data_IF_559025406094
#
_entry.id   IF_559025406094
#
_cell.length_a   1.000
_cell.length_b   1.000
_cell.length_c   1.000
_cell.angle_alpha   90.00
_cell.angle_beta   90.00
_cell.angle_gamma   90.00
#
_symmetry.space_group_name_H-M   'P 1'
#
loop_
_entity.id
_entity.type
_entity.pdbx_description
1 polymer ?
#
# COMPACT_ATOMS: atom_id res chain seq x y z
N UNK A 1 -13.12 2.60 9.53
CA UNK A 1 -12.75 1.92 10.18
C UNK A 1 -13.69 0.18 9.89
N UNK A 2 -13.46 -0.72 9.08
CA UNK A 2 -13.47 -2.02 8.61
C UNK A 2 -12.56 -3.01 8.42
N UNK A 3 -11.41 -2.26 8.34
CA UNK A 3 -10.53 -3.46 8.31
C UNK A 3 -9.96 -3.20 9.63
N UNK A 4 -9.58 -4.33 10.35
CA UNK A 4 -8.71 -4.50 11.55
C UNK A 4 -7.42 -4.18 11.30
N UNK A 5 -7.36 -3.15 11.36
CA UNK A 5 -5.72 -2.27 11.39
C UNK A 5 -4.95 -2.69 12.57
N UNK A 6 -3.70 -2.75 12.11
CA UNK A 6 -2.92 -2.05 11.60
C UNK A 6 -3.13 -2.61 10.37
N UNK A 7 -3.58 -1.51 9.21
CA UNK A 7 -3.43 -1.64 7.62
C UNK A 7 -2.13 -2.21 6.81
N UNK A 8 -2.30 -3.20 6.33
CA UNK A 8 -1.39 -3.69 5.15
C UNK A 8 -2.20 -3.53 4.09
N UNK A 9 -1.27 -3.20 3.00
CA UNK A 9 -2.02 -2.05 1.57
C UNK A 9 -0.85 -2.15 0.37
N UNK A 10 -1.58 -3.37 -0.70
CA UNK A 10 -1.17 -3.44 -1.67
C UNK A 10 -2.29 -2.53 -3.07
N UNK A 11 -0.80 -1.94 -3.94
CA UNK A 11 -1.08 -0.96 -4.84
C UNK A 11 -0.68 -1.38 -6.05
N UNK A 12 -1.35 -1.22 -7.51
CA UNK A 12 -1.37 -1.19 -8.31
C UNK A 12 -1.27 -0.15 -9.14
N UNK A 13 -0.43 0.79 -9.61
CA UNK A 13 -0.65 1.89 -10.15
C UNK A 13 -0.84 1.77 -11.85
N UNK A 14 -2.11 1.56 -12.83
CA UNK A 14 -2.25 1.41 -14.09
C UNK A 14 -2.88 -0.12 -13.66
N UNK A 15 -2.58 -1.03 -15.31
CA UNK A 15 -3.91 -2.28 -15.69
C UNK A 15 -5.16 -1.43 -16.01
N UNK A 16 -6.05 -2.59 -16.48
CA UNK A 16 -7.05 -2.65 -16.77
C UNK A 16 -8.32 -2.73 -15.47
N UNK A 17 -9.48 -2.63 -15.43
CA UNK A 17 -10.47 -3.15 -14.19
C UNK A 17 -10.36 -4.37 -13.75
N UNK A 18 -9.93 -5.34 -14.28
CA UNK A 18 -9.94 -6.38 -14.10
C UNK A 18 -8.18 -6.64 -13.73
N UNK A 19 -6.84 -6.71 -14.20
CA UNK A 19 -6.03 -6.75 -13.75
C UNK A 19 -5.45 -6.36 -12.65
N UNK A 20 -5.37 -4.37 -12.90
CA UNK A 20 -5.15 -3.94 -11.95
C UNK A 20 -5.84 -4.31 -10.43
N UNK A 21 -6.82 -4.76 -10.27
CA UNK A 21 -7.21 -5.59 -8.54
C UNK A 21 -6.45 -6.70 -8.39
N UNK A 22 -6.77 -7.70 -9.35
CA UNK A 22 -5.38 -8.68 -9.29
C UNK A 22 -4.15 -8.71 -8.86
N UNK A 23 -3.47 -7.57 -9.72
CA UNK A 23 -2.19 -7.04 -9.19
C UNK A 23 -2.29 -6.51 -7.99
N UNK A 24 -3.14 -5.58 -7.51
CA UNK A 24 -2.94 -4.64 -6.21
C UNK A 24 -3.00 -6.20 -5.12
N UNK A 25 -3.55 -7.00 -5.20
CA UNK A 25 -3.92 -8.32 -4.09
C UNK A 25 -2.26 -9.28 -4.27
N UNK A 26 -1.80 -9.23 -5.42
CA UNK A 26 -0.25 -9.83 -5.03
C UNK A 26 0.70 -8.97 -4.78
N UNK A 27 0.20 -7.58 -4.72
CA UNK A 27 1.70 -6.75 -4.28
C UNK A 27 0.98 -7.12 -2.53
N UNK A 28 -0.52 -7.03 -2.25
CA UNK A 28 -0.84 -7.00 -0.72
C UNK A 28 0.05 -8.65 -0.13
N UNK A 29 0.67 -9.71 -0.78
CA UNK A 29 1.08 -10.87 -0.50
C UNK A 29 2.88 -10.99 -0.48
N UNK A 30 3.42 -9.80 -0.84
CA UNK A 30 4.52 -9.58 -1.36
C UNK A 30 5.25 -9.56 0.42
N UNK A 31 6.43 -10.15 0.52
CA UNK A 31 7.12 -9.99 2.00
C UNK A 31 7.39 -8.29 2.38
N UNK A 32 6.72 -8.46 3.85
CA UNK A 32 6.99 -6.76 4.65
C UNK A 32 8.86 -6.59 4.45
N UNK A 33 9.55 -7.49 4.12
CA UNK A 33 10.80 -6.98 4.34
C UNK A 33 11.65 -6.11 2.99
N UNK A 34 10.68 -6.58 1.64
CA UNK A 34 11.43 -6.41 0.21
C UNK A 34 10.44 -4.94 0.14
N UNK A 35 11.34 -4.19 -1.00
CA UNK A 35 10.47 -3.11 -1.07
C UNK A 35 10.48 -2.64 -2.95
N UNK A 36 9.65 -2.10 -3.40
CA UNK A 36 9.84 -2.00 -5.16
C UNK A 36 11.14 -1.49 -5.86
N UNK A 37 11.54 -2.40 -6.68
CA UNK A 37 12.92 -2.12 -7.32
C UNK A 37 12.74 -0.56 -7.95
N UNK A 38 11.82 0.00 -8.33
CA UNK A 38 11.24 1.35 -9.29
C UNK A 38 11.91 2.43 -7.92
N UNK A 39 12.96 3.02 -7.68
CA UNK A 39 13.37 4.16 -6.78
C UNK A 39 12.07 5.00 -6.23
N UNK A 40 11.19 5.50 -7.29
CA UNK A 40 10.45 6.37 -7.31
C UNK A 40 8.87 5.89 -6.41
N UNK A 41 8.90 4.38 -7.09
CA UNK A 41 7.63 3.61 -6.45
C UNK A 41 7.82 3.35 -4.32
N UNK A 42 9.51 2.97 -4.58
CA UNK A 42 9.75 3.27 -2.84
C UNK A 42 9.76 4.03 -2.13
N UNK A 43 10.26 5.46 -2.35
CA UNK A 43 10.17 6.25 -1.90
C UNK A 43 8.31 6.51 -1.69
N UNK A 44 7.83 6.49 -2.55
CA UNK A 44 6.22 6.58 -2.38
C UNK A 44 5.65 5.46 -1.37
N UNK A 45 6.06 4.06 -1.55
CA UNK A 45 5.51 3.64 -0.41
C UNK A 45 6.05 3.76 1.19
N UNK A 46 7.46 4.14 1.23
CA UNK A 46 8.24 4.91 2.58
C UNK A 46 7.29 6.29 3.03
N UNK A 47 6.88 6.66 1.85
CA UNK A 47 5.90 8.66 2.09
C UNK A 47 4.75 7.92 2.78
N UNK A 48 4.10 7.07 1.99
CA UNK A 48 2.98 6.42 2.40
C UNK A 48 2.51 5.87 3.55
N UNK A 49 4.11 5.10 4.67
CA UNK A 49 3.98 4.52 6.04
C UNK A 49 4.01 5.64 7.05
N UNK A 50 4.64 6.73 6.33
CA UNK A 50 5.23 8.08 6.91
C UNK A 50 3.96 8.82 7.46
N UNK A 51 3.53 9.04 6.39
CA UNK A 51 2.19 9.66 6.67
C UNK A 51 0.79 9.27 7.07
N UNK A 52 0.48 8.18 6.42
CA UNK A 52 -0.44 6.76 7.27
C UNK A 52 0.01 6.78 8.81
N UNK A 53 0.71 7.15 9.29
CA UNK A 53 1.38 6.70 10.77
C UNK A 53 1.31 8.10 11.41
N UNK A 54 1.31 9.45 10.75
CA UNK A 54 1.00 10.53 11.50
C UNK A 54 -0.53 10.64 11.83
N UNK A 55 -1.82 9.88 11.25
CA UNK A 55 -2.72 10.43 11.44
C UNK A 55 -3.51 9.77 13.03
N UNK A 56 -2.49 9.32 13.32
CA UNK A 56 -3.21 9.04 15.28
C UNK A 56 -4.21 8.12 15.30
N UNK A 57 -4.82 7.57 14.03
CA UNK A 57 -5.93 6.27 14.45
C UNK A 57 -4.97 4.68 15.42
N UNK A 58 -4.28 4.82 15.03
CA UNK A 58 -3.28 3.00 15.66
C UNK A 58 -4.36 2.17 15.33
N UNK A 59 -4.06 1.33 16.12
CA UNK A 59 -3.98 -0.05 16.23
C UNK A 59 -5.91 -0.13 16.16
N UNK A 60 -6.59 -0.97 15.45
CA UNK A 60 -8.02 -0.98 15.77
C UNK A 60 -9.07 0.27 15.42
N UNK A 61 -8.32 1.49 15.61
CA UNK A 61 -8.89 2.61 15.89
C UNK A 61 -8.77 3.48 17.21
N UNK A 62 -7.95 2.46 18.42
CA UNK A 62 -7.54 3.00 19.53
C UNK A 62 -6.59 3.82 19.83
N UNK A 63 -6.25 4.70 19.02
CA UNK A 63 -5.63 6.03 18.97
C UNK A 63 -3.91 5.61 18.77
N UNK A 64 -3.11 6.62 18.37
CA UNK A 64 -1.66 6.17 18.33
C UNK A 64 -0.81 5.93 16.68
N UNK A 65 0.66 6.05 16.99
CA UNK A 65 1.05 6.34 15.27
C UNK A 65 1.08 5.34 14.35
N UNK A 66 0.66 4.04 14.79
CA UNK A 66 0.75 2.72 14.70
C UNK A 66 -0.78 2.58 13.62
N UNK A 67 -0.33 2.96 12.75
CA UNK A 67 -1.73 2.76 11.83
C UNK A 67 -1.52 2.12 10.24
N UNK A 68 -0.72 2.17 9.61
CA UNK A 68 -0.25 1.63 8.87
C UNK A 68 0.93 0.87 8.83
N UNK A 69 0.53 -0.71 8.75
CA UNK A 69 1.74 -1.85 8.87
C UNK A 69 2.83 -2.26 8.02
N UNK A 70 2.67 -1.79 6.65
CA UNK A 70 3.14 -1.92 5.19
C UNK A 70 2.29 -1.92 4.33
N UNK A 71 3.26 -0.84 3.27
CA UNK A 71 2.70 -0.54 1.76
C UNK A 71 3.51 -1.42 0.86
N UNK A 72 3.20 -1.72 -0.47
CA UNK A 72 3.57 -2.56 -1.64
C UNK A 72 2.82 -1.98 -2.51
N UNK A 73 3.79 -1.36 -3.62
CA UNK A 73 3.30 -0.42 -4.97
C UNK A 73 4.22 -1.18 -5.64
N UNK A 74 3.68 -1.34 -6.90
CA UNK A 74 3.65 -1.76 -8.15
C UNK A 74 3.13 -1.29 -9.40
N UNK A 75 3.46 -1.45 -10.24
CA UNK A 75 3.06 -0.44 -11.31
C UNK A 75 2.86 -1.40 -12.80
N UNK A 76 1.60 -1.19 -13.55
CA UNK A 76 1.25 -1.89 -14.92
C UNK A 76 0.91 -0.80 -16.09
N UNK A 77 1.21 -1.04 -16.80
CA UNK A 77 0.93 -0.74 -18.14
C UNK A 77 -0.60 0.02 -18.36
N UNK A 78 -1.54 0.94 -18.76
CA UNK A 78 -2.73 0.88 -18.57
C UNK A 78 -3.21 1.46 -20.38
N UNK A 79 -3.76 1.15 -20.84
CA UNK A 79 -4.40 1.73 -22.21
C UNK A 79 -5.08 3.15 -22.09
N UNK A 80 -4.05 4.45 -22.94
CA UNK A 80 -4.52 5.61 -22.52
C UNK A 80 -6.02 6.00 -22.30
N UNK A 81 -6.66 5.48 -23.28
CA UNK A 81 -8.26 5.65 -22.97
C UNK A 81 -8.66 4.98 -24.32
#
# INVERSE_FOLDING_TARGET
GKGCGPGFIGVAIGGDRASGYEFAKRQLLRNVDDSSPDPALAELEARIMREGNTLDIGPMGFSGKFTIGCCKIDKLNRLPA
#
